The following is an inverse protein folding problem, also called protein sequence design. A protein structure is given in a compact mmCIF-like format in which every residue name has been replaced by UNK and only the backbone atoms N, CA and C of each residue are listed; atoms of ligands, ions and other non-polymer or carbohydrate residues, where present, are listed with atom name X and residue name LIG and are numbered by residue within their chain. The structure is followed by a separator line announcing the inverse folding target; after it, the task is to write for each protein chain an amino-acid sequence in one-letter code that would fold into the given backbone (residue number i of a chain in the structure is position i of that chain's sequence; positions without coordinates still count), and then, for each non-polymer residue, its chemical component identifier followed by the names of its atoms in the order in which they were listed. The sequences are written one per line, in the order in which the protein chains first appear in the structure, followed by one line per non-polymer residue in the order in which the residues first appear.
data_IF_705770838200
#
_entry.id   IF_705770838200
#
_cell.length_a   1.000
_cell.length_b   1.000
_cell.length_c   1.000
_cell.angle_alpha   90.00
_cell.angle_beta   90.00
_cell.angle_gamma   90.00
#
_symmetry.space_group_name_H-M   'P 1'
#
loop_
_entity.id
_entity.type
_entity.pdbx_description
1 polymer ?
#
# COMPACT_ATOMS: atom_id res chain seq x y z
N UNK A 1 7.37 28.30 35.22
CA UNK A 1 7.42 29.29 34.66
C UNK A 1 6.54 30.17 35.68
N UNK A 2 6.75 31.84 35.33
CA UNK A 2 6.38 32.80 36.19
C UNK A 2 4.86 33.44 35.59
N UNK A 3 4.02 33.81 36.44
CA UNK A 3 2.67 33.85 35.53
C UNK A 3 2.07 34.79 36.24
N UNK A 4 0.99 36.21 35.49
CA UNK A 4 0.44 37.06 36.41
C UNK A 4 -1.08 36.75 35.63
N UNK A 5 -2.18 36.92 36.24
CA UNK A 5 -3.34 36.42 36.11
C UNK A 5 -4.33 37.44 36.31
N UNK A 6 -5.12 38.21 35.91
CA UNK A 6 -6.59 38.55 36.51
C UNK A 6 -7.63 37.77 35.88
N UNK A 7 -8.30 37.84 37.49
CA UNK A 7 -9.69 37.33 37.43
C UNK A 7 -10.70 38.29 38.18
N UNK A 8 -12.55 38.37 37.64
CA UNK A 8 -13.13 39.31 38.57
C UNK A 8 -14.37 38.30 38.66
N UNK A 9 -15.07 38.72 39.74
CA UNK A 9 -16.49 38.18 40.22
C UNK A 9 -17.25 39.11 39.11
N UNK A 10 -17.24 40.06 38.08
CA UNK A 10 -18.23 40.28 37.23
C UNK A 10 -17.22 41.22 36.06
N UNK A 11 -17.74 41.35 34.81
CA UNK A 11 -17.55 41.68 33.78
C UNK A 11 -18.06 43.04 33.67
N UNK A 12 -19.26 43.31 34.12
CA UNK A 12 -20.32 44.33 34.24
C UNK A 12 -20.71 44.77 35.54
N UNK A 13 -20.97 46.34 34.80
CA UNK A 13 -22.09 46.82 35.90
C UNK A 13 -23.51 47.08 35.01
N UNK A 14 -24.52 46.40 35.58
CA UNK A 14 -26.15 45.84 34.70
C UNK A 14 -26.76 47.57 35.58
N UNK A 15 -27.56 48.36 34.42
CA UNK A 15 -28.51 49.52 34.82
C UNK A 15 -29.74 48.71 34.16
N UNK A 16 -30.93 49.54 34.46
CA UNK A 16 -32.24 49.20 33.76
C UNK A 16 -32.53 50.45 32.99
N UNK A 17 -33.40 49.99 32.05
CA UNK A 17 -33.70 51.21 30.52
C UNK A 17 -33.93 52.46 31.50
N UNK A 18 -33.94 53.45 31.97
CA UNK A 18 -33.89 54.66 32.17
C UNK A 18 -32.70 54.94 32.79
N UNK A 19 -31.74 54.02 32.53
CA UNK A 19 -30.25 54.35 33.26
C UNK A 19 -29.76 54.29 34.81
N UNK A 20 -30.65 53.93 35.82
CA UNK A 20 -30.40 53.86 37.18
C UNK A 20 -29.67 52.32 37.00
N UNK A 21 -28.62 51.74 38.20
CA UNK A 21 -28.17 50.88 38.58
C UNK A 21 -29.16 49.86 39.29
N UNK A 22 -28.90 48.60 38.54
CA UNK A 22 -29.67 47.58 38.48
C UNK A 22 -28.89 46.26 38.91
N UNK A 23 -28.49 45.74 40.42
CA UNK A 23 -29.18 46.16 41.66
C UNK A 23 -28.35 47.62 41.80
N UNK A 24 -29.29 48.31 42.57
CA UNK A 24 -28.80 49.76 43.13
C UNK A 24 -27.25 49.69 43.59
N UNK A 25 -26.71 48.99 44.42
CA UNK A 25 -25.71 48.35 44.81
C UNK A 25 -24.54 47.24 44.15
N UNK A 26 -23.74 47.51 43.48
CA UNK A 26 -22.51 46.27 42.17
C UNK A 26 -21.15 46.77 43.09
N UNK A 27 -20.41 45.78 42.96
CA UNK A 27 -19.09 45.77 42.99
C UNK A 27 -18.19 45.02 42.93
N UNK A 28 -17.37 45.01 42.07
CA UNK A 28 -16.36 43.86 41.14
C UNK A 28 -15.14 43.37 42.08
N UNK A 29 -15.03 42.45 42.28
CA UNK A 29 -13.54 42.23 43.57
C UNK A 29 -12.66 41.84 41.78
N UNK A 30 -11.79 42.22 41.93
CA UNK A 30 -10.25 41.69 40.98
C UNK A 30 -8.98 41.57 41.86
N UNK A 31 -8.77 40.24 41.31
CA UNK A 31 -7.79 38.95 42.07
C UNK A 31 -6.47 39.16 41.16
N UNK A 32 -5.66 39.22 41.15
CA UNK A 32 -4.59 38.76 40.63
C UNK A 32 -3.39 36.92 41.15
N UNK A 33 -4.16 36.45 40.20
CA UNK A 33 -2.73 35.24 40.49
C UNK A 33 -1.65 35.20 40.20
N UNK A 34 -0.56 35.32 40.67
CA UNK A 34 0.62 35.30 41.02
C UNK A 34 1.83 34.02 41.58
N UNK A 35 2.46 33.69 40.70
CA UNK A 35 3.69 32.41 40.89
C UNK A 35 4.41 32.70 40.43
N UNK A 36 5.43 32.27 41.19
CA UNK A 36 7.27 32.46 41.23
C UNK A 36 7.34 34.00 40.83
N UNK A 37 6.54 35.25 41.21
CA UNK A 37 6.70 36.18 40.94
C UNK A 37 6.95 37.09 42.22
N UNK A 38 8.20 37.57 42.92
CA UNK A 38 8.48 37.94 44.13
C UNK A 38 7.60 39.65 43.75
N UNK A 39 7.25 39.91 45.04
CA UNK A 39 6.72 41.86 45.01
C UNK A 39 5.28 41.78 45.09
N UNK A 40 4.63 42.71 44.92
CA UNK A 40 3.43 43.47 44.95
C UNK A 40 3.10 43.91 43.49
N UNK A 41 1.80 43.07 43.25
CA UNK A 41 0.92 43.90 41.55
C UNK A 41 1.12 45.43 41.97
N UNK A 42 1.49 45.74 41.23
CA UNK A 42 0.38 47.33 40.33
C UNK A 42 -0.56 47.18 39.83
N UNK A 43 -1.52 47.68 40.51
CA UNK A 43 -2.88 48.31 39.35
C UNK A 43 -3.23 49.55 39.18
N UNK A 44 -3.62 49.87 37.84
CA UNK A 44 -4.16 50.72 37.10
C UNK A 44 -5.03 50.70 36.66
N UNK A 45 -6.32 51.49 37.00
CA UNK A 45 -7.58 51.70 36.09
C UNK A 45 -7.95 52.77 35.63
N UNK A 46 -8.67 52.46 34.21
CA UNK A 46 -8.95 54.02 33.18
C UNK A 46 -10.30 53.60 32.51
N UNK A 47 -11.13 54.75 32.88
CA UNK A 47 -12.44 54.84 32.42
C UNK A 47 -11.82 55.40 30.95
N UNK A 48 -13.56 54.85 29.96
CA UNK A 48 -13.39 54.87 28.86
C UNK A 48 -14.84 55.25 28.69
N UNK A 49 -15.24 56.45 27.82
CA UNK A 49 -16.80 56.75 27.10
C UNK A 49 -17.30 55.48 25.78
N UNK A 50 -18.53 55.63 24.84
CA UNK A 50 -18.98 54.58 24.31
C UNK A 50 -17.69 54.96 23.09
N UNK A 51 -17.35 55.83 22.97
CA UNK A 51 -16.70 56.18 21.54
C UNK A 51 -14.93 55.38 21.77
N UNK A 52 -14.95 55.09 22.75
CA UNK A 52 -12.97 54.57 23.40
C UNK A 52 -12.58 55.72 23.62
N UNK A 53 -12.99 57.00 24.04
CA UNK A 53 -11.99 58.18 24.73
C UNK A 53 -11.76 57.53 26.22
N UNK A 54 -10.39 57.91 26.10
CA UNK A 54 -10.57 58.16 27.76
C UNK A 54 -10.52 59.36 28.49
N UNK A 55 -11.46 58.70 29.36
CA UNK A 55 -12.24 59.52 30.54
C UNK A 55 -11.16 60.02 32.13
N UNK A 56 -10.22 59.24 31.96
CA UNK A 56 -9.13 59.17 33.08
C UNK A 56 -8.97 57.98 34.31
N UNK A 57 -8.16 58.16 35.02
CA UNK A 57 -7.66 57.32 36.20
C UNK A 57 -8.61 56.90 36.88
N UNK A 58 -9.08 56.02 37.35
CA UNK A 58 -10.24 55.48 38.64
C UNK A 58 -9.43 55.15 39.39
N UNK A 59 -9.93 55.79 40.77
CA UNK A 59 -9.19 55.00 41.88
C UNK A 59 -9.79 53.43 42.44
N UNK A 60 -8.96 52.74 42.89
CA UNK A 60 -9.76 51.35 42.63
C UNK A 60 -9.72 51.36 44.66
N UNK A 61 -10.45 50.65 45.29
CA UNK A 61 -10.36 49.87 46.18
C UNK A 61 -9.53 48.51 46.76
N UNK A 62 -9.51 48.15 47.70
CA UNK A 62 -8.66 47.24 48.15
C UNK A 62 -7.00 47.57 48.25
N UNK A 63 -6.26 46.61 48.52
CA UNK A 63 -5.16 46.47 48.86
C UNK A 63 -4.27 44.52 48.11
N UNK A 64 -2.89 44.86 48.15
CA UNK A 64 -2.25 43.84 47.99
C UNK A 64 -2.51 42.87 47.00
N UNK A 65 -2.75 41.80 46.42
CA UNK A 65 -3.33 40.86 45.26
C UNK A 65 -4.75 41.12 44.96
N UNK A 66 -5.34 41.82 45.60
CA UNK A 66 -7.21 41.95 45.79
C UNK A 66 -7.16 43.26 45.71
N UNK A 67 -7.89 43.97 44.41
CA UNK A 67 -8.31 45.56 44.27
C UNK A 67 -10.33 45.04 44.19
N UNK A 68 -11.00 45.88 44.68
CA UNK A 68 -12.36 46.49 44.26
C UNK A 68 -12.39 47.68 43.10
N UNK A 69 -13.69 47.74 42.39
CA UNK A 69 -14.07 48.59 41.59
C UNK A 69 -15.88 48.69 41.97
N UNK A 70 -16.17 49.68 43.23
CA UNK A 70 -17.89 50.00 43.29
C UNK A 70 -18.30 50.57 41.87
N UNK A 71 -19.43 49.96 42.38
CA UNK A 71 -20.83 50.76 41.37
C UNK A 71 -20.37 52.70 41.25
N UNK A 72 -19.95 53.02 42.41
CA UNK A 72 -19.69 54.72 42.65
C UNK A 72 -18.27 54.94 41.38
N UNK A 73 -17.44 54.18 42.16
CA UNK A 73 -16.00 54.18 41.40
C UNK A 73 -16.27 54.01 40.03
N UNK A 74 -16.86 52.77 39.53
CA UNK A 74 -17.05 53.05 38.06
C UNK A 74 -18.13 54.22 37.31
N UNK A 75 -18.54 55.00 38.24
CA UNK A 75 -19.54 56.28 37.82
C UNK A 75 -18.71 57.44 37.99
N UNK A 76 -17.60 57.33 38.63
CA UNK A 76 -16.31 58.68 38.61
C UNK A 76 -16.77 59.76 38.01
N UNK A 77 -16.58 59.61 36.37
CA UNK A 77 -16.68 60.13 35.27
C UNK A 77 -18.15 59.78 34.89
N UNK A 78 -19.16 61.30 34.37
CA UNK A 78 -20.05 61.24 34.02
C UNK A 78 -19.54 60.18 32.59
N UNK A 79 -20.79 59.37 31.90
CA UNK A 79 -20.67 58.76 30.53
C UNK A 79 -19.66 57.47 30.58
N UNK A 80 -19.16 56.91 31.55
CA UNK A 80 -18.29 55.81 31.67
C UNK A 80 -19.07 54.53 31.26
N UNK A 81 -18.48 54.30 29.77
CA UNK A 81 -19.03 53.18 29.17
C UNK A 81 -18.39 51.95 29.49
N UNK A 82 -17.12 51.51 30.07
CA UNK A 82 -16.14 51.09 30.05
C UNK A 82 -15.30 51.64 31.20
N UNK A 83 -14.53 50.54 32.22
CA UNK A 83 -13.19 50.67 32.66
C UNK A 83 -12.24 49.20 32.48
N UNK A 84 -11.41 49.55 31.98
CA UNK A 84 -10.10 49.04 32.02
C UNK A 84 -9.05 48.81 33.10
N UNK A 85 -9.34 47.77 33.42
CA UNK A 85 -8.21 47.58 34.92
C UNK A 85 -6.91 46.55 34.39
N UNK A 86 -5.69 47.26 34.73
CA UNK A 86 -4.50 46.22 34.30
C UNK A 86 -3.86 45.92 35.61
N UNK A 87 -3.16 45.10 35.50
CA UNK A 87 -2.12 44.59 36.58
C UNK A 87 -0.92 44.05 35.84
N UNK A 88 0.43 44.76 36.53
CA UNK A 88 1.30 44.45 36.30
C UNK A 88 2.50 44.40 37.69
N UNK A 89 3.39 43.21 37.51
CA UNK A 89 4.11 42.81 38.39
C UNK A 89 6.20 42.13 37.12
N UNK A 90 6.36 42.17 37.77
CA UNK A 90 7.76 41.89 37.21
C UNK A 90 8.10 41.53 35.97
N UNK A 91 7.60 43.12 34.99
CA UNK A 91 7.73 42.62 33.87
C UNK A 91 6.26 42.59 32.96
N UNK A 92 5.84 41.61 33.61
CA UNK A 92 4.27 40.56 33.18
C UNK A 92 2.97 41.98 33.45
N UNK A 93 1.94 41.57 32.51
CA UNK A 93 0.89 42.83 32.74
C UNK A 93 -0.75 41.58 32.24
N UNK A 94 -1.20 41.67 32.62
CA UNK A 94 -2.55 41.58 32.45
C UNK A 94 -3.95 42.36 32.29
N UNK A 95 -4.54 42.68 31.73
CA UNK A 95 -6.03 43.43 31.91
C UNK A 95 -7.15 42.78 31.55
N UNK A 96 -8.29 43.61 32.31
CA UNK A 96 -9.70 43.22 32.77
C UNK A 96 -10.78 44.15 32.07
N UNK A 97 -11.35 44.44 31.14
CA UNK A 97 -12.39 45.65 30.84
C UNK A 97 -13.94 44.90 31.34
N UNK A 98 -14.64 46.05 32.60
CA UNK A 98 -15.44 45.62 32.93
C UNK A 98 -16.44 46.92 32.26
N UNK A 99 -17.85 46.50 31.92
CA UNK A 99 -18.59 47.13 30.87
C UNK A 99 -19.74 47.58 31.91
N UNK A 100 -20.08 48.98 30.96
CA UNK A 100 -21.79 49.30 31.64
C UNK A 100 -22.41 48.20 30.62
N UNK A 101 -24.13 47.81 31.10
CA UNK A 101 -24.63 46.62 30.37
C UNK A 101 -26.13 47.45 30.29
N UNK A 102 -26.79 47.62 29.34
CA UNK A 102 -28.28 48.61 30.02
C UNK A 102 -29.44 47.54 29.24
N UNK A 103 -30.99 47.47 29.65
CA UNK A 103 -31.98 46.47 29.30
C UNK A 103 -32.31 47.79 28.04
N UNK A 104 -31.97 45.87 26.81
CA UNK A 104 -32.62 46.57 25.41
C UNK A 104 -33.98 46.30 24.54
N UNK A 105 -34.66 46.65 25.72
CA UNK A 105 -36.01 46.40 24.97
C UNK A 105 -36.38 46.66 23.45
N UNK A 106 -35.58 47.51 23.34
CA UNK A 106 -36.13 48.12 21.53
C UNK A 106 -34.99 47.53 20.25
N UNK A 107 -34.33 46.60 21.00
CA UNK A 107 -33.93 45.73 19.54
C UNK A 107 -34.34 44.87 18.91
N UNK A 108 -34.37 45.14 17.32
CA UNK A 108 -35.21 43.57 16.74
C UNK A 108 -34.34 43.00 16.14
N UNK A 109 -34.61 41.82 15.97
CA UNK A 109 -33.81 41.16 15.14
C UNK A 109 -34.47 39.47 14.90
N UNK A 110 -33.82 38.84 13.78
CA UNK A 110 -34.24 38.07 13.36
C UNK A 110 -33.36 37.07 12.51
N UNK A 111 -33.65 35.11 12.23
CA UNK A 111 -33.03 35.03 11.68
C UNK A 111 -33.64 33.85 11.02
N UNK A 112 -33.31 33.05 9.82
CA UNK A 112 -33.86 31.69 9.02
C UNK A 112 -33.54 30.79 9.99
N UNK A 113 -34.30 29.44 10.40
CA UNK A 113 -33.96 28.67 10.84
C UNK A 113 -32.96 27.87 9.70
N UNK A 114 -32.95 27.93 8.84
CA UNK A 114 -32.25 26.98 7.97
C UNK A 114 -31.70 28.59 6.75
N UNK A 115 -30.68 28.57 7.10
CA UNK A 115 -30.59 29.66 5.98
C UNK A 115 -29.52 29.51 4.77
N UNK A 116 -29.31 28.04 5.03
CA UNK A 116 -28.50 27.32 3.57
C UNK A 116 -28.52 26.10 3.30
N UNK A 117 -28.80 25.47 2.31
CA UNK A 117 -28.60 24.48 2.06
C UNK A 117 -27.84 23.29 0.66
N UNK A 118 -27.60 22.60 0.63
CA UNK A 118 -26.80 21.64 0.05
C UNK A 118 -27.55 20.47 -0.72
N UNK A 119 -28.15 20.22 -1.85
CA UNK A 119 -28.47 19.10 -2.21
C UNK A 119 -27.91 18.23 -3.23
N UNK A 120 -27.32 16.89 -2.36
CA UNK A 120 -26.90 16.20 -3.52
C UNK A 120 -27.77 15.94 -4.79
N UNK A 121 -27.21 15.73 -5.86
CA UNK A 121 -27.75 15.73 -7.29
C UNK A 121 -26.95 14.54 -8.04
N UNK A 122 -27.73 13.97 -9.21
CA UNK A 122 -26.62 13.33 -9.90
C UNK A 122 -25.84 13.94 -10.94
N UNK A 123 -24.97 13.55 -11.46
CA UNK A 123 -23.76 14.34 -12.40
C UNK A 123 -24.05 14.77 -13.17
N UNK A 124 -25.52 14.87 -13.68
CA UNK A 124 -26.27 15.76 -14.39
C UNK A 124 -27.03 17.08 -14.37
N UNK A 125 -27.41 17.25 -12.55
CA UNK A 125 -27.66 17.86 -11.47
C UNK A 125 -28.95 18.02 -11.66
N UNK A 126 -29.78 16.93 -11.73
CA UNK A 126 -31.24 16.94 -11.47
C UNK A 126 -31.11 15.26 -10.55
N UNK A 127 -32.30 15.31 -10.27
CA UNK A 127 -32.91 13.98 -9.23
C UNK A 127 -32.93 14.46 -7.21
N UNK A 128 -32.52 16.13 -7.59
CA UNK A 128 -31.91 16.20 -6.03
C UNK A 128 -33.29 16.11 -4.84
N UNK A 129 -32.94 15.72 -4.17
CA UNK A 129 -34.14 16.03 -2.91
C UNK A 129 -34.19 17.34 -2.45
N UNK A 130 -35.52 18.03 -2.24
CA UNK A 130 -35.44 19.48 -1.35
C UNK A 130 -36.13 19.68 -0.43
N UNK A 131 -36.90 17.88 0.01
CA UNK A 131 -37.25 17.53 1.39
C UNK A 131 -36.44 18.10 2.76
N UNK A 132 -36.81 19.73 3.81
CA UNK A 132 -35.79 19.93 4.59
C UNK A 132 -35.09 21.35 4.17
N UNK A 133 -35.15 21.67 2.59
CA UNK A 133 -34.99 22.95 2.10
C UNK A 133 -35.27 23.95 2.80
N UNK A 134 -36.73 23.81 3.22
CA UNK A 134 -37.42 25.02 3.96
C UNK A 134 -36.94 25.65 5.27
N UNK A 135 -37.39 26.62 5.55
CA UNK A 135 -37.65 26.49 7.65
C UNK A 135 -38.89 27.66 7.70
N UNK A 136 -38.53 28.26 8.52
CA UNK A 136 -39.24 29.81 9.04
C UNK A 136 -37.87 30.80 9.31
N UNK A 137 -38.84 32.11 9.06
CA UNK A 137 -38.20 33.57 9.54
C UNK A 137 -38.76 33.76 10.31
N UNK A 138 -38.00 33.82 11.58
CA UNK A 138 -38.28 34.24 13.36
C UNK A 138 -37.52 35.64 13.60
N UNK A 139 -38.62 36.30 14.14
CA UNK A 139 -38.36 38.01 14.31
C UNK A 139 -38.63 37.83 15.72
N UNK A 140 -37.69 38.52 16.81
CA UNK A 140 -37.72 38.90 17.95
C UNK A 140 -37.61 40.63 18.50
N UNK A 141 -38.43 41.06 19.31
CA UNK A 141 -38.54 42.28 19.62
C UNK A 141 -38.09 42.28 21.11
N UNK A 142 -36.46 42.64 21.61
CA UNK A 142 -35.55 42.11 23.00
C UNK A 142 -36.13 41.00 22.82
N UNK A 143 -36.25 40.04 23.69
CA UNK A 143 -36.21 38.45 24.00
C UNK A 143 -37.69 38.09 23.79
N UNK A 144 -38.65 38.58 23.45
CA UNK A 144 -40.05 38.30 22.86
C UNK A 144 -40.03 38.20 21.19
N UNK A 145 -40.25 36.68 20.82
CA UNK A 145 -40.41 36.56 19.35
C UNK A 145 -42.03 37.46 18.92
N UNK A 146 -41.86 37.96 17.83
CA UNK A 146 -43.08 38.62 17.19
C UNK A 146 -44.38 37.65 16.32
N UNK A 147 -45.16 37.18 17.08
CA UNK A 147 -46.44 36.19 16.28
C UNK A 147 -47.14 37.19 15.18
N UNK A 148 -47.46 38.16 15.55
CA UNK A 148 -48.03 39.13 14.86
C UNK A 148 -47.38 40.69 15.14
N UNK A 149 -47.76 41.29 14.27
CA UNK A 149 -47.52 42.76 13.55
C UNK A 149 -46.32 42.54 12.77
N UNK A 150 -45.77 41.67 12.18
CA UNK A 150 -44.83 41.37 11.03
C UNK A 150 -44.98 40.68 10.44
N UNK A 151 -45.26 41.16 9.09
CA UNK A 151 -45.06 40.69 7.83
C UNK A 151 -43.64 40.00 6.68
N UNK A 152 -44.07 38.71 6.15
CA UNK A 152 -42.80 38.45 5.41
C UNK A 152 -42.87 38.12 4.43
N UNK A 153 -41.95 38.24 2.80
CA UNK A 153 -41.90 38.31 1.86
C UNK A 153 -40.49 38.20 1.29
N UNK A 154 -40.57 37.44 -0.08
CA UNK A 154 -39.33 37.09 -0.87
C UNK A 154 -39.49 38.50 -1.78
N UNK A 155 -37.91 38.81 -1.71
CA UNK A 155 -37.60 40.04 -2.19
C UNK A 155 -37.29 39.56 -3.89
N UNK A 156 -37.94 39.76 -4.92
CA UNK A 156 -37.99 40.03 -6.24
C UNK A 156 -38.94 38.39 -6.40
N UNK A 157 -39.26 37.95 -5.71
CA UNK A 157 -40.26 36.68 -5.75
C UNK A 157 -39.40 35.73 -6.93
N UNK A 158 -38.59 34.81 -6.80
CA UNK A 158 -37.80 34.05 -7.64
C UNK A 158 -39.26 32.49 -7.21
N UNK A 159 -39.54 32.16 -8.54
CA UNK A 159 -40.09 31.02 -8.44
C UNK A 159 -39.51 29.64 -7.42
N UNK A 160 -38.86 29.59 -7.18
CA UNK A 160 -37.98 28.76 -6.48
C UNK A 160 -37.87 28.86 -5.17
N UNK A 161 -38.51 29.55 -4.41
CA UNK A 161 -38.87 30.20 -3.04
C UNK A 161 -40.19 30.79 -2.93
N UNK A 162 -40.82 30.73 -1.69
CA UNK A 162 -42.03 30.78 -1.05
C UNK A 162 -41.97 31.32 -0.01
N UNK A 163 -42.82 32.20 0.77
CA UNK A 163 -42.73 32.61 2.05
C UNK A 163 -44.02 32.61 2.34
N UNK A 164 -44.86 32.11 3.75
CA UNK A 164 -46.07 32.54 4.03
C UNK A 164 -45.94 34.20 4.74
N UNK A 165 -46.34 34.84 4.19
CA UNK A 165 -46.60 35.72 4.41
C UNK A 165 -47.02 36.52 6.44
N UNK A 166 -47.63 35.89 6.80
CA UNK A 166 -48.07 35.67 8.22
C UNK A 166 -47.33 34.50 9.25
N UNK A 167 -46.96 33.45 8.77
CA UNK A 167 -46.44 32.58 9.94
C UNK A 167 -44.64 32.60 9.34
N UNK A 168 -43.85 33.29 8.50
CA UNK A 168 -42.46 33.06 8.11
C UNK A 168 -42.29 31.78 7.73
N UNK A 169 -43.43 30.79 7.66
CA UNK A 169 -43.03 29.35 7.03
C UNK A 169 -42.34 29.84 5.74
N UNK A 170 -41.16 29.34 5.19
CA UNK A 170 -40.72 29.14 3.33
C UNK A 170 -40.21 28.06 3.00
N UNK A 171 -40.65 27.81 2.03
CA UNK A 171 -40.56 26.56 1.09
C UNK A 171 -39.90 26.88 0.08
N UNK A 172 -38.63 25.89 -0.32
CA UNK A 172 -37.86 25.63 -1.43
C UNK A 172 -37.46 24.31 -2.34
N UNK A 173 -38.03 25.06 -3.67
CA UNK A 173 -37.90 23.79 -4.69
C UNK A 173 -36.51 24.08 -5.89
N UNK A 174 -36.69 23.06 -6.54
CA UNK A 174 -34.97 23.35 -7.67
C UNK A 174 -34.78 24.95 -8.17
N UNK A 175 -34.18 25.14 -8.31
CA UNK A 175 -33.77 26.65 -8.81
C UNK A 175 -33.69 26.47 -9.87
N UNK A 176 -33.08 25.57 -10.54
CA UNK A 176 -32.60 25.19 -12.05
C UNK A 176 -31.31 25.79 -12.16
N UNK A 177 -30.70 26.15 -11.31
CA UNK A 177 -29.17 26.54 -11.30
C UNK A 177 -28.22 25.77 -10.15
N UNK A 178 -27.14 25.43 -10.35
CA UNK A 178 -26.22 25.00 -9.67
C UNK A 178 -25.85 25.56 -8.29
N UNK A 179 -26.82 27.07 -8.46
CA UNK A 179 -26.12 28.06 -6.77
C UNK A 179 -27.40 29.19 -7.01
N UNK A 180 -28.01 29.36 -5.88
CA UNK A 180 -28.92 30.32 -6.30
C UNK A 180 -29.10 30.89 -4.85
N UNK A 181 -29.70 31.98 -4.32
CA UNK A 181 -29.60 32.64 -3.89
C UNK A 181 -30.63 33.42 -3.55
N UNK A 182 -32.20 34.05 -2.82
CA UNK A 182 -32.56 34.54 -2.59
C UNK A 182 -32.76 35.60 -1.18
N UNK A 183 -33.47 36.48 -0.76
CA UNK A 183 -33.86 37.42 0.08
C UNK A 183 -34.95 37.12 0.85
N UNK A 184 -35.14 36.97 1.57
CA UNK A 184 -36.60 36.92 2.87
C UNK A 184 -36.44 38.40 3.38
N UNK A 185 -37.43 38.86 3.56
CA UNK A 185 -37.81 40.08 4.15
C UNK A 185 -38.98 39.99 5.28
N UNK A 186 -38.65 40.20 6.56
CA UNK A 186 -39.04 40.18 7.52
C UNK A 186 -39.54 41.70 7.72
N UNK A 187 -40.81 42.64 7.72
CA UNK A 187 -41.31 44.14 7.94
C UNK A 187 -42.36 43.97 9.06
N UNK A 188 -41.58 44.49 9.95
CA UNK A 188 -42.65 44.94 11.29
C UNK A 188 -42.71 46.52 11.63
N UNK A 189 -44.26 45.67 11.43
CA UNK A 189 -45.63 46.90 11.41
C UNK A 189 -45.68 48.05 12.97
N UNK A 190 -45.65 46.68 13.72
CA UNK A 190 -45.72 47.54 15.56
C UNK A 190 -45.03 48.81 15.76
N UNK A 191 -44.30 49.82 14.52
CA UNK A 191 -43.54 50.63 14.89
C UNK A 191 -43.58 51.80 13.71
N UNK A 192 -43.47 53.31 13.82
CA UNK A 192 -43.60 53.67 12.90
C UNK A 192 -42.19 54.59 13.04
N UNK A 193 -41.02 54.72 11.70
CA UNK A 193 -41.34 54.22 10.67
C UNK A 193 -40.98 52.58 10.87
N UNK A 194 -41.81 51.66 9.84
CA UNK A 194 -41.41 50.50 10.03
C UNK A 194 -39.92 49.18 10.07
N UNK A 195 -39.89 48.91 10.81
CA UNK A 195 -38.38 48.30 10.85
C UNK A 195 -38.04 47.01 9.78
N UNK A 196 -37.18 46.88 9.03
CA UNK A 196 -37.21 45.94 8.00
C UNK A 196 -35.58 45.33 8.68
N UNK A 197 -36.24 43.21 8.15
CA UNK A 197 -35.28 42.61 8.41
C UNK A 197 -35.36 42.32 6.96
N UNK A 198 -33.82 41.69 6.64
CA UNK A 198 -33.45 41.05 5.40
C UNK A 198 -32.58 39.87 6.06
N UNK A 199 -33.07 39.05 5.25
CA UNK A 199 -31.68 37.78 5.32
C UNK A 199 -31.69 36.86 3.84
N UNK A 200 -30.50 36.35 3.83
CA UNK A 200 -30.19 35.71 2.91
C UNK A 200 -30.67 34.33 2.75
N UNK A 201 -31.08 33.59 1.95
CA UNK A 201 -30.89 32.25 2.03
C UNK A 201 -30.44 31.77 0.44
N UNK A 202 -29.44 30.63 0.50
CA UNK A 202 -28.49 29.95 -0.36
C UNK A 202 -28.63 28.61 -0.40
N UNK A 203 -28.66 28.37 -1.66
CA UNK A 203 -29.12 26.95 -2.17
C UNK A 203 -27.47 26.55 -2.90
N UNK A 204 -26.88 25.46 -3.04
CA UNK A 204 -25.95 25.04 -3.88
C UNK A 204 -26.74 23.10 -4.36
N UNK A 205 -26.24 23.07 -5.47
CA UNK A 205 -25.99 21.75 -6.05
C UNK A 205 -24.56 21.05 -5.73
N UNK A 206 -24.79 19.70 -5.27
CA UNK A 206 -23.60 18.76 -5.24
C UNK A 206 -23.90 17.74 -6.16
N UNK A 207 -23.13 17.88 -7.24
CA UNK A 207 -23.02 16.91 -8.53
C UNK A 207 -22.38 15.67 -7.77
N UNK A 208 -22.66 14.60 -8.27
CA UNK A 208 -22.23 13.21 -8.36
C UNK A 208 -21.05 13.29 -9.55
N UNK A 209 -19.85 12.61 -9.16
CA UNK A 209 -18.77 12.91 -10.16
C UNK A 209 -19.01 12.04 -10.95
N UNK A 210 -18.96 12.16 -12.25
CA UNK A 210 -18.42 11.24 -13.76
C UNK A 210 -18.24 9.81 -13.13
N UNK A 211 -18.54 8.73 -13.62
CA UNK A 211 -18.10 7.20 -14.05
C UNK A 211 -16.67 7.43 -14.73
N UNK A 212 -15.43 7.25 -14.25
CA UNK A 212 -14.68 7.47 -14.68
C UNK A 212 -14.46 6.13 -16.30
N UNK A 213 -13.81 6.77 -17.37
CA UNK A 213 -13.49 6.01 -18.59
C UNK A 213 -12.75 4.25 -17.76
N UNK A 214 -13.18 3.45 -18.07
CA UNK A 214 -12.36 2.07 -18.05
C UNK A 214 -11.29 1.80 -18.26
N UNK A 215 -10.55 1.48 -17.65
CA UNK A 215 -8.82 0.99 -18.05
C UNK A 215 -8.60 0.23 -19.47
N UNK A 216 -7.24 0.25 -19.61
CA UNK A 216 -7.20 -0.45 -20.85
C UNK A 216 -6.47 -1.71 -20.80
N UNK A 217 -6.87 -2.53 -21.52
CA UNK A 217 -6.38 -4.01 -21.30
C UNK A 217 -4.94 -4.55 -20.82
N UNK A 218 -4.67 -5.04 -20.24
CA UNK A 218 -3.51 -5.67 -19.40
C UNK A 218 -3.05 -6.52 -20.82
N UNK A 219 -1.72 -6.63 -20.50
CA UNK A 219 -0.49 -7.71 -21.98
C UNK A 219 -0.98 -9.14 -21.42
N UNK A 220 -0.90 -9.70 -22.14
CA UNK A 220 -1.09 -11.15 -21.70
C UNK A 220 0.91 -11.73 -22.46
N UNK A 221 1.73 -12.17 -21.47
CA UNK A 221 2.71 -12.62 -22.05
C UNK A 221 2.82 -14.27 -22.31
N UNK A 222 3.84 -14.59 -22.92
CA UNK A 222 4.42 -15.88 -22.96
C UNK A 222 5.51 -16.10 -23.29
N UNK A 223 6.41 -17.48 -23.22
CA UNK A 223 7.48 -17.65 -23.80
C UNK A 223 7.24 -19.10 -24.97
N UNK A 224 7.77 -18.80 -26.20
CA UNK A 224 7.47 -20.01 -27.16
C UNK A 224 8.63 -20.43 -27.52
N UNK A 225 8.62 -22.16 -27.32
CA UNK A 225 9.70 -22.72 -27.42
C UNK A 225 9.12 -23.52 -28.67
N UNK A 226 10.62 -23.69 -29.78
CA UNK A 226 10.45 -24.77 -30.56
C UNK A 226 11.53 -25.66 -30.38
N UNK A 227 11.20 -26.75 -31.29
CA UNK A 227 12.47 -27.69 -31.17
C UNK A 227 12.51 -28.48 -32.03
N UNK A 228 13.36 -29.19 -32.58
CA UNK A 228 14.26 -29.66 -33.60
C UNK A 228 15.51 -30.60 -33.01
N UNK A 229 15.08 -31.95 -33.79
CA UNK A 229 16.25 -33.24 -33.75
C UNK A 229 17.13 -32.53 -34.68
N UNK A 230 18.56 -32.40 -34.69
CA UNK A 230 19.49 -31.85 -36.06
C UNK A 230 21.14 -32.63 -35.54
N UNK A 231 21.58 -33.09 -36.29
CA UNK A 231 23.42 -33.55 -36.33
C UNK A 231 24.26 -31.78 -36.02
N UNK A 232 23.54 -31.13 -36.53
CA UNK A 232 24.17 -29.67 -36.62
C UNK A 232 23.31 -28.68 -36.26
N UNK A 233 23.54 -27.59 -35.52
CA UNK A 233 23.00 -26.24 -35.62
C UNK A 233 22.06 -26.06 -36.68
N UNK A 234 20.79 -26.12 -36.46
CA UNK A 234 19.44 -26.14 -37.60
C UNK A 234 19.63 -24.53 -38.09
N UNK A 235 19.19 -24.55 -39.41
CA UNK A 235 18.94 -23.08 -39.47
C UNK A 235 17.47 -22.63 -39.25
N UNK A 236 17.55 -21.06 -38.86
CA UNK A 236 16.63 -20.39 -37.96
C UNK A 236 15.09 -20.41 -39.09
N UNK A 237 13.55 -20.76 -38.13
CA UNK A 237 12.44 -20.28 -38.90
C UNK A 237 12.57 -19.43 -39.78
N UNK A 238 11.32 -19.10 -40.54
CA UNK A 238 11.75 -17.91 -41.42
C UNK A 238 10.17 -17.43 -41.56
N UNK A 239 9.92 -15.99 -42.00
CA UNK A 239 8.11 -15.60 -42.15
C UNK A 239 8.16 -14.94 -40.76
N UNK A 240 6.64 -14.52 -41.02
CA UNK A 240 5.55 -13.91 -39.13
C UNK A 240 5.00 -15.02 -39.33
N UNK A 241 5.07 -15.22 -38.03
CA UNK A 241 4.17 -16.04 -37.20
C UNK A 241 3.64 -15.35 -35.89
N UNK A 242 2.11 -16.22 -35.62
CA UNK A 242 0.82 -15.87 -34.73
C UNK A 242 0.72 -16.33 -34.03
N UNK A 243 1.01 -16.01 -32.56
CA UNK A 243 0.50 -16.71 -31.15
C UNK A 243 -0.26 -16.49 -30.74
N UNK A 244 -1.76 -17.78 -30.65
CA UNK A 244 -2.69 -17.12 -29.88
C UNK A 244 -2.41 -17.51 -28.48
N UNK A 245 -3.18 -16.69 -27.58
CA UNK A 245 -2.70 -17.03 -26.19
C UNK A 245 -3.57 -18.08 -25.69
N UNK A 246 -5.09 -18.00 -25.57
CA UNK A 246 -6.12 -19.30 -25.45
C UNK A 246 -5.61 -20.18 -25.53
N UNK A 247 -5.18 -21.10 -26.73
CA UNK A 247 -4.68 -22.06 -27.36
C UNK A 247 -3.30 -22.59 -26.91
N UNK A 248 -2.29 -21.36 -26.97
CA UNK A 248 -1.30 -21.55 -26.73
C UNK A 248 -0.08 -22.34 -27.91
N UNK A 249 -0.99 -22.38 -29.47
CA UNK A 249 -1.22 -22.15 -30.73
C UNK A 249 -0.05 -21.53 -31.15
N UNK A 250 1.37 -21.86 -31.95
CA UNK A 250 2.19 -20.70 -32.80
C UNK A 250 1.69 -21.50 -34.39
N UNK A 251 1.19 -20.69 -35.29
CA UNK A 251 0.52 -20.48 -36.36
C UNK A 251 1.40 -19.61 -37.59
N UNK A 252 1.29 -19.98 -39.13
CA UNK A 252 2.02 -18.99 -39.88
C UNK A 252 3.20 -19.23 -40.03
N UNK A 253 4.11 -18.24 -40.67
CA UNK A 253 5.30 -18.39 -40.67
C UNK A 253 6.06 -19.72 -41.62
N UNK A 254 7.37 -19.85 -41.79
CA UNK A 254 7.80 -20.85 -42.13
C UNK A 254 8.51 -22.08 -41.17
N UNK A 255 8.05 -22.57 -40.15
CA UNK A 255 8.86 -23.13 -39.37
C UNK A 255 10.41 -24.19 -39.81
N UNK A 256 9.95 -24.82 -41.32
CA UNK A 256 10.96 -25.83 -41.38
C UNK A 256 10.71 -27.19 -40.09
N UNK A 257 11.68 -27.79 -39.82
CA UNK A 257 11.35 -28.55 -38.88
C UNK A 257 11.37 -28.19 -37.35
N UNK A 258 11.26 -27.66 -37.39
CA UNK A 258 10.68 -26.82 -36.01
C UNK A 258 9.21 -26.72 -35.31
N UNK A 259 9.13 -27.83 -34.43
CA UNK A 259 8.29 -28.08 -33.77
C UNK A 259 7.66 -27.76 -32.46
N UNK A 260 6.19 -27.28 -32.00
CA UNK A 260 6.00 -26.86 -30.40
C UNK A 260 6.22 -28.12 -29.29
N UNK A 261 6.35 -29.02 -30.09
CA UNK A 261 6.48 -30.53 -29.36
C UNK A 261 7.71 -30.96 -29.40
N UNK A 262 8.51 -31.69 -28.69
CA UNK A 262 9.89 -32.15 -28.21
C UNK A 262 9.53 -33.49 -29.73
N UNK A 263 9.99 -33.30 -30.43
CA UNK A 263 10.64 -33.99 -31.35
C UNK A 263 10.87 -35.99 -30.17
N UNK A 264 10.52 -37.08 -31.43
CA UNK A 264 11.14 -38.44 -30.63
C UNK A 264 12.43 -38.62 -31.49
N UNK A 265 12.98 -39.08 -30.08
CA UNK A 265 14.56 -39.39 -30.22
C UNK A 265 14.71 -39.66 -31.30
N UNK A 266 15.69 -39.83 -32.22
CA UNK A 266 16.36 -39.96 -33.49
C UNK A 266 17.75 -40.65 -33.69
N UNK A 267 18.15 -40.22 -32.18
CA UNK A 267 19.74 -40.33 -32.16
C UNK A 267 20.60 -39.01 -32.21
N UNK A 268 19.67 -37.84 -32.63
CA UNK A 268 20.48 -36.36 -32.66
C UNK A 268 20.29 -35.48 -31.87
N UNK A 269 21.12 -34.92 -31.55
CA UNK A 269 20.77 -33.69 -30.61
C UNK A 269 19.84 -32.66 -30.61
N UNK A 270 19.23 -32.76 -29.52
CA UNK A 270 17.72 -31.80 -29.26
C UNK A 270 17.94 -30.46 -29.39
N UNK A 271 17.98 -29.46 -30.60
CA UNK A 271 17.53 -27.84 -30.24
C UNK A 271 16.49 -27.73 -29.80
N UNK A 272 16.72 -26.13 -29.37
CA UNK A 272 15.46 -25.24 -29.15
C UNK A 272 15.69 -23.67 -29.50
N UNK A 273 14.88 -23.62 -29.71
CA UNK A 273 14.94 -22.02 -29.84
C UNK A 273 13.77 -21.11 -29.11
N UNK A 274 13.87 -20.26 -29.07
CA UNK A 274 12.62 -19.60 -27.89
C UNK A 274 12.30 -17.80 -28.35
N UNK A 275 11.18 -17.70 -28.55
CA UNK A 275 10.98 -16.58 -29.15
C UNK A 275 9.53 -15.48 -27.69
N UNK A 276 9.30 -14.52 -27.49
CA UNK A 276 8.57 -13.96 -26.34
C UNK A 276 7.26 -13.40 -27.03
N UNK A 277 5.95 -13.62 -26.89
CA UNK A 277 4.72 -12.91 -27.51
C UNK A 277 4.51 -12.34 -26.05
N UNK A 278 4.11 -10.83 -26.22
CA UNK A 278 3.26 -10.16 -25.72
C UNK A 278 2.65 -9.12 -26.03
N UNK A 279 0.92 -9.17 -25.76
CA UNK A 279 -0.13 -8.35 -26.73
C UNK A 279 -1.21 -7.66 -25.49
N UNK A 280 -2.40 -7.12 -25.77
CA UNK A 280 -2.86 -6.41 -25.30
C UNK A 280 -4.50 -7.27 -25.93
N UNK A 281 -4.15 -7.98 -27.36
CA UNK A 281 -4.73 -8.37 -27.82
C UNK A 281 -5.04 -10.62 -27.33
N UNK A 282 -5.87 -11.26 -27.94
CA UNK A 282 -5.71 -12.78 -28.22
C UNK A 282 -4.91 -13.13 -28.50
N UNK A 283 -4.07 -12.41 -29.44
CA UNK A 283 -2.98 -12.80 -30.48
C UNK A 283 -2.16 -11.97 -30.78
N UNK A 284 -0.52 -12.86 -30.66
CA UNK A 284 1.05 -12.13 -30.90
C UNK A 284 1.26 -12.33 -32.25
N UNK A 285 1.82 -11.26 -33.15
CA UNK A 285 2.77 -11.21 -34.10
C UNK A 285 4.05 -11.25 -33.78
N UNK A 286 4.83 -12.55 -34.36
CA UNK A 286 6.51 -12.71 -33.95
C UNK A 286 6.67 -12.95 -35.31
N UNK A 287 8.26 -12.17 -35.44
CA UNK A 287 8.87 -12.12 -36.66
C UNK A 287 10.18 -13.41 -36.29
N UNK A 288 10.59 -14.16 -37.42
CA UNK A 288 11.53 -15.08 -37.21
C UNK A 288 12.43 -14.48 -36.61
N UNK A 289 12.90 -13.52 -37.11
CA UNK A 289 14.15 -12.31 -36.20
C UNK A 289 13.94 -12.53 -34.64
N UNK A 290 12.81 -12.72 -34.01
CA UNK A 290 12.78 -12.48 -32.64
C UNK A 290 13.16 -14.09 -32.03
N UNK A 291 12.72 -15.16 -32.54
CA UNK A 291 13.66 -16.52 -32.14
C UNK A 291 15.05 -16.06 -31.66
N UNK A 292 15.58 -16.79 -30.40
CA UNK A 292 16.72 -16.59 -30.13
C UNK A 292 17.61 -17.10 -30.95
N UNK A 293 19.36 -17.82 -31.54
CA UNK A 293 19.55 -18.80 -31.85
C UNK A 293 19.54 -19.80 -31.60
N UNK A 294 19.69 -21.09 -32.27
CA UNK A 294 19.57 -22.37 -31.72
C UNK A 294 20.76 -22.83 -31.17
N UNK A 295 19.98 -23.24 -30.02
CA UNK A 295 20.60 -23.68 -28.71
C UNK A 295 20.42 -25.39 -28.30
N UNK A 296 22.18 -26.51 -28.32
CA UNK A 296 21.60 -27.83 -28.02
C UNK A 296 20.95 -27.60 -26.21
N UNK A 297 19.70 -28.37 -26.45
CA UNK A 297 18.63 -28.46 -25.10
C UNK A 297 19.42 -29.47 -24.16
N UNK A 298 19.34 -31.34 -24.97
CA UNK A 298 19.99 -32.26 -24.54
C UNK A 298 20.57 -33.11 -26.19
N UNK A 299 21.61 -34.01 -25.37
CA UNK A 299 22.20 -34.75 -26.22
C UNK A 299 22.03 -36.22 -25.90
N UNK A 300 22.30 -37.01 -26.33
CA UNK A 300 22.83 -38.23 -25.81
C UNK A 300 24.57 -38.63 -25.31
N UNK A 301 24.71 -38.93 -24.58
CA UNK A 301 26.22 -39.32 -23.75
C UNK A 301 26.91 -40.16 -24.74
N UNK A 302 28.03 -39.92 -24.54
CA UNK A 302 29.12 -41.29 -25.28
C UNK A 302 28.76 -42.70 -24.61
N UNK A 303 29.59 -43.44 -25.41
CA UNK A 303 29.43 -45.28 -24.78
C UNK A 303 30.09 -44.99 -23.39
N UNK A 304 29.31 -45.90 -22.56
CA UNK A 304 29.61 -45.73 -21.82
C UNK A 304 31.30 -47.02 -21.36
N UNK A 305 32.41 -46.89 -20.68
CA UNK A 305 33.73 -47.86 -20.48
C UNK A 305 33.02 -49.00 -20.16
N UNK A 306 32.99 -50.42 -20.89
CA UNK A 306 33.55 -51.75 -20.08
C UNK A 306 34.34 -51.70 -19.72
N UNK A 307 34.50 -52.11 -18.32
CA UNK A 307 35.75 -52.99 -18.07
C UNK A 307 35.52 -54.39 -17.32
N UNK A 308 36.93 -55.23 -17.05
CA UNK A 308 36.65 -56.60 -16.39
C UNK A 308 38.23 -56.82 -16.27
N UNK A 309 38.35 -57.59 -14.87
CA UNK A 309 39.75 -58.31 -14.44
C UNK A 309 39.39 -59.96 -15.16
N UNK A 310 40.56 -60.09 -15.80
CA UNK A 310 40.84 -61.34 -17.10
C UNK A 310 41.87 -62.11 -15.82
N UNK A 311 40.83 -63.49 -15.68
CA UNK A 311 41.62 -64.23 -15.10
C UNK A 311 42.56 -65.43 -15.74
N UNK A 312 43.51 -65.94 -15.94
CA UNK A 312 43.68 -67.63 -16.66
C UNK A 312 45.10 -68.31 -15.68
N UNK A 313 44.28 -69.16 -15.88
CA UNK A 313 44.70 -70.29 -15.40
C UNK A 313 45.59 -71.56 -15.61
N UNK A 314 46.95 -72.00 -14.91
CA UNK A 314 47.99 -73.15 -15.62
C UNK A 314 48.07 -73.57 -14.30
N UNK A 315 48.45 -75.37 -14.92
CA UNK A 315 48.84 -76.33 -13.71
C UNK A 315 50.47 -76.24 -14.52
N UNK A 316 51.40 -76.57 -13.96
CA UNK A 316 52.52 -76.54 -14.11
C UNK A 316 53.64 -76.82 -12.81
N UNK A 317 54.91 -77.68 -13.28
CA UNK A 317 55.77 -77.84 -12.12
C UNK A 317 56.57 -77.20 -11.63
N UNK A 318 56.59 -75.68 -12.89
CA UNK A 318 57.58 -74.65 -12.74
C UNK A 318 56.77 -73.46 -12.88
N UNK A 319 57.50 -72.29 -12.61
CA UNK A 319 56.85 -71.04 -12.72
C UNK A 319 56.43 -70.83 -14.63
N UNK A 320 55.37 -70.74 -14.99
CA UNK A 320 54.78 -70.49 -16.43
C UNK A 320 55.51 -69.43 -16.94
N UNK A 321 55.77 -69.05 -18.18
CA UNK A 321 55.75 -68.06 -19.18
C UNK A 321 54.31 -67.51 -19.19
N UNK A 322 54.20 -66.11 -18.99
CA UNK A 322 52.79 -65.40 -19.64
C UNK A 322 52.13 -65.67 -20.77
N UNK A 323 50.88 -65.56 -21.16
CA UNK A 323 50.74 -65.42 -23.08
C UNK A 323 51.73 -64.62 -24.04
N UNK A 324 52.14 -64.81 -24.63
CA UNK A 324 53.72 -64.38 -25.57
C UNK A 324 52.52 -63.67 -26.87
N UNK A 325 51.07 -63.51 -27.03
CA UNK A 325 50.65 -63.10 -28.15
C UNK A 325 49.28 -62.19 -27.75
N UNK A 326 48.76 -60.94 -28.03
CA UNK A 326 47.76 -60.18 -28.16
C UNK A 326 46.42 -61.62 -27.81
N UNK A 327 45.60 -61.22 -27.30
CA UNK A 327 44.50 -61.97 -27.16
C UNK A 327 43.14 -60.73 -26.95
N UNK A 328 41.69 -61.46 -27.22
CA UNK A 328 40.49 -60.49 -27.54
C UNK A 328 39.46 -60.95 -26.10
N UNK A 329 39.36 -59.54 -25.65
CA UNK A 329 38.26 -60.64 -24.34
C UNK A 329 37.21 -59.39 -25.20
N UNK A 330 35.90 -60.63 -24.70
CA UNK A 330 34.53 -59.61 -24.90
C UNK A 330 33.54 -59.67 -24.08
N UNK A 331 33.22 -58.56 -24.29
CA UNK A 331 32.54 -57.70 -22.60
C UNK A 331 30.94 -58.59 -22.89
N UNK A 332 30.76 -59.00 -23.90
CA UNK A 332 28.92 -59.35 -23.81
C UNK A 332 28.81 -61.06 -23.04
N UNK A 333 30.09 -61.91 -23.36
CA UNK A 333 30.05 -63.17 -23.01
C UNK A 333 30.95 -63.72 -22.22
N UNK A 334 32.40 -62.89 -21.84
CA UNK A 334 33.24 -62.75 -20.60
C UNK A 334 34.02 -63.87 -21.19
N UNK A 335 34.47 -64.33 -22.40
CA UNK A 335 35.49 -65.03 -23.15
C UNK A 335 36.46 -64.22 -23.84
N UNK A 336 37.71 -64.65 -23.22
CA UNK A 336 38.90 -64.68 -23.99
C UNK A 336 39.35 -65.44 -25.20
N UNK A 337 39.59 -65.12 -26.27
CA UNK A 337 40.10 -65.98 -27.27
C UNK A 337 41.54 -65.32 -27.73
N UNK A 338 42.23 -66.30 -28.09
CA UNK A 338 43.64 -66.28 -28.17
C UNK A 338 44.77 -66.21 -27.56
N UNK A 339 44.10 -66.74 -26.64
CA UNK A 339 45.19 -67.20 -25.66
C UNK A 339 46.49 -68.23 -26.15
N UNK A 340 47.42 -67.97 -25.74
CA UNK A 340 48.29 -69.40 -25.34
C UNK A 340 49.05 -69.70 -24.51
N UNK A 341 50.20 -70.68 -24.84
CA UNK A 341 51.33 -70.78 -23.39
C UNK A 341 50.10 -71.62 -22.57
N UNK A 342 49.18 -72.56 -23.17
CA UNK A 342 48.38 -73.69 -22.54
C UNK A 342 47.31 -73.02 -21.13
N UNK A 343 47.66 -71.47 -21.33
CA UNK A 343 46.88 -70.92 -20.08
C UNK A 343 45.10 -70.66 -20.86
N UNK A 344 44.13 -71.10 -20.18
CA UNK A 344 42.49 -71.08 -19.98
C UNK A 344 41.88 -70.32 -18.60
N UNK A 345 40.84 -69.54 -19.18
CA UNK A 345 40.13 -69.31 -18.21
C UNK A 345 39.06 -70.25 -17.78
N UNK A 346 39.38 -71.21 -17.23
CA UNK A 346 38.99 -72.21 -15.97
C UNK A 346 39.93 -73.17 -15.67
N UNK A 347 39.93 -73.23 -13.91
CA UNK A 347 40.78 -74.18 -13.52
C UNK A 347 41.07 -75.91 -14.27
N UNK A 348 42.55 -75.79 -14.54
CA UNK A 348 42.69 -77.10 -15.25
C UNK A 348 42.80 -78.16 -14.35
N UNK A 349 41.91 -79.32 -14.53
CA UNK A 349 42.39 -80.75 -14.09
C UNK A 349 43.89 -81.13 -13.84
N UNK A 350 44.56 -81.74 -12.67
CA UNK A 350 45.30 -82.08 -12.46
C UNK A 350 46.58 -82.36 -11.01
N UNK A 351 47.82 -82.42 -11.04
CA UNK A 351 48.15 -82.35 -9.64
C UNK A 351 49.22 -81.51 -9.77
N UNK A 352 49.96 -80.81 -10.24
CA UNK A 352 50.75 -79.78 -10.25
C UNK A 352 50.69 -78.55 -10.09
N UNK A 353 51.07 -77.71 -9.29
CA UNK A 353 50.43 -76.08 -8.49
C UNK A 353 50.08 -75.33 -9.86
N UNK A 354 48.61 -74.77 -9.28
CA UNK A 354 47.99 -74.19 -10.21
C UNK A 354 48.41 -72.33 -10.28
N UNK A 355 48.81 -72.02 -11.18
CA UNK A 355 49.17 -70.82 -11.22
C UNK A 355 48.12 -69.64 -12.03
N UNK A 356 48.43 -68.51 -11.73
CA UNK A 356 46.97 -67.45 -11.93
C UNK A 356 48.11 -66.16 -12.52
N UNK A 357 47.45 -65.60 -13.60
CA UNK A 357 47.35 -64.46 -14.07
C UNK A 357 46.68 -63.55 -14.29
N UNK A 358 46.74 -62.03 -14.06
CA UNK A 358 45.34 -61.27 -13.97
C UNK A 358 45.83 -60.29 -15.22
N UNK A 359 44.67 -59.96 -16.06
CA UNK A 359 45.05 -58.67 -17.20
C UNK A 359 43.71 -57.79 -16.68
N UNK A 360 43.67 -56.41 -16.90
CA UNK A 360 42.53 -55.65 -17.11
C UNK A 360 42.53 -55.39 -18.49
N UNK A 361 40.55 -55.69 -19.22
CA UNK A 361 39.92 -55.44 -20.40
C UNK A 361 38.97 -54.08 -19.92
N UNK A 362 39.61 -53.06 -20.52
CA UNK A 362 38.63 -51.57 -20.69
C UNK A 362 38.69 -50.94 -21.90
N UNK A 363 37.26 -50.96 -22.77
CA UNK A 363 37.32 -50.39 -24.05
C UNK A 363 35.48 -49.90 -24.21
N UNK A 364 35.43 -49.02 -24.34
CA UNK A 364 34.01 -48.15 -24.77
C UNK A 364 33.52 -49.03 -25.52
N UNK A 365 34.01 -49.80 -26.18
CA UNK A 365 33.60 -51.11 -27.67
C UNK A 365 33.13 -52.41 -26.73
N UNK A 366 32.19 -53.20 -27.57
CA UNK A 366 32.48 -54.69 -27.20
C UNK A 366 33.55 -55.15 -26.98
N UNK A 367 34.74 -55.20 -27.44
CA UNK A 367 35.38 -55.97 -27.74
C UNK A 367 36.83 -54.92 -26.64
N UNK A 368 38.40 -55.70 -25.84
CA UNK A 368 39.40 -55.50 -25.48
C UNK A 368 40.36 -56.27 -26.37
N UNK A 369 41.15 -55.80 -26.37
CA UNK A 369 42.90 -56.62 -26.42
C UNK A 369 44.12 -56.15 -25.76
N UNK A 370 44.03 -57.47 -24.91
CA UNK A 370 44.55 -57.87 -24.14
C UNK A 370 46.43 -58.36 -24.88
N UNK A 371 47.01 -56.90 -24.62
CA UNK A 371 48.71 -57.24 -25.28
C UNK A 371 49.41 -57.78 -24.57
N UNK A 372 50.21 -58.62 -24.61
CA UNK A 372 51.31 -59.77 -24.22
C UNK A 372 51.62 -59.13 -22.39
N UNK A 373 52.16 -57.99 -22.63
CA UNK A 373 52.76 -57.25 -21.56
C UNK A 373 51.72 -56.78 -20.23
N UNK A 374 50.62 -56.69 -20.82
CA UNK A 374 49.55 -56.52 -19.71
C UNK A 374 49.46 -57.73 -18.94
N UNK A 375 49.77 -58.92 -18.58
CA UNK A 375 49.60 -59.94 -17.97
C UNK A 375 50.07 -59.59 -16.52
N UNK A 376 49.98 -60.19 -15.11
CA UNK A 376 50.77 -59.96 -14.19
C UNK A 376 51.11 -60.85 -14.04
N UNK A 377 52.75 -61.38 -13.41
CA UNK A 377 53.78 -62.22 -13.20
C UNK A 377 52.35 -63.45 -12.98
N UNK A 378 53.23 -64.05 -13.25
CA UNK A 378 52.44 -65.75 -12.52
C UNK A 378 52.64 -65.83 -10.99
N UNK A 379 51.39 -66.72 -10.28
CA UNK A 379 51.62 -66.03 -8.76
C UNK A 379 50.79 -67.53 -9.23
N UNK A 380 51.00 -68.72 -7.34
CA UNK A 380 50.78 -69.96 -7.23
C UNK A 380 49.65 -69.63 -6.58
N UNK A 381 48.30 -70.11 -7.06
CA UNK A 381 46.95 -70.08 -6.70
C UNK A 381 46.68 -71.12 -5.91
N UNK A 382 47.06 -71.99 -5.88
CA UNK A 382 46.94 -73.61 -4.94
C UNK A 382 47.87 -74.64 -5.62
N UNK A 383 48.25 -75.41 -4.46
CA UNK A 383 49.08 -76.36 -4.65
C UNK A 383 48.61 -77.60 -3.55
N UNK A 384 48.88 -78.64 -3.76
CA UNK A 384 49.21 -80.04 -2.72
C UNK A 384 49.63 -79.59 -1.31
N UNK A 385 49.30 -80.13 -0.05
CA UNK A 385 50.06 -80.20 0.70
C UNK A 385 51.22 -81.34 0.74
N UNK A 386 51.88 -81.03 1.76
CA UNK A 386 53.03 -82.52 2.11
C UNK A 386 52.10 -83.30 2.35
N UNK A 387 52.75 -84.76 1.75
CA UNK A 387 51.84 -86.43 2.36
C UNK A 387 52.32 -86.10 3.91
N UNK A 388 51.31 -86.53 4.58
CA UNK A 388 51.28 -86.76 6.19
C UNK A 388 52.37 -87.32 6.79
N UNK A 389 53.26 -87.51 7.95
CA UNK A 389 54.15 -88.65 8.67
C UNK A 389 53.34 -90.16 8.67
N UNK A 390 53.99 -90.87 8.46
CA UNK A 390 53.83 -91.97 8.45
C UNK A 390 53.76 -92.63 10.06
N UNK A 391 52.44 -92.74 10.16
CA UNK A 391 51.96 -93.09 11.52
C UNK A 391 53.20 -94.19 12.70
N UNK A 392 53.49 -94.08 13.61
CA UNK A 392 54.33 -94.75 14.45
C UNK A 392 53.58 -96.16 14.29
N UNK A 393 54.23 -97.41 14.71
CA UNK A 393 54.07 -98.45 14.48
C UNK A 393 53.97 -98.95 15.98
N UNK A 394 52.98 -99.68 16.00
CA UNK A 394 51.84 -100.11 17.01
C UNK A 394 53.00 -100.91 17.58
N UNK A 395 53.41 -101.27 19.24
CA UNK A 395 53.98 -102.00 20.33
C UNK A 395 53.37 -103.09 20.45
N UNK A 396 54.24 -103.97 20.27
CA UNK A 396 53.88 -105.75 20.47
C UNK A 396 53.39 -105.99 21.84
#
# INVERSE_FOLDING_TARGET
SQSLLLSTTSQAFTFDGNGAANPSSQTVTIAAAIQNLPGTPAFTATAFNSSGTSLGQVTLGGSGTSRTLSLAQFNTFANTQYVTVTCSLGGLSDSVTINRVADGLNNSTGYLTNENHTVATNSSGTGGSYTGAGGSFIVFRGTTQLTSGVTFSVVGSPSWITINSSTGAYTVTDPGADLASATLRATITLVTPNIIIDRVYTIAKARAGVTGANGTNGLNNAIIYLYQRAAAAPAAPSGTFTYTFSTGVLSGGTPGSWTQTIPANNGQPLWVIAATASSNTDTDTIAATEFSSPVILSQDGGAGLNSATVFLYRRSATTPAVPSTAATYTFATGVLTGQNNSWVQSVPSGTDPIYVITASAASTTGTDTIAAGEWSTPSILAQNGAQGATGATGAT
#
